data_IF_739481960664
#
_entry.id   IF_739481960664
#
_cell.length_a   1.000
_cell.length_b   1.000
_cell.length_c   1.000
_cell.angle_alpha   90.00
_cell.angle_beta   90.00
_cell.angle_gamma   90.00
#
_symmetry.space_group_name_H-M   'P 1'
#
loop_
_entity.id
_entity.type
_entity.pdbx_description
1 polymer ?
#
# COMPACT_ATOMS: atom_id res chain seq x y z
N UNK A 1 0.84 -5.24 -17.68
CA UNK A 1 2.22 -4.61 -16.90
C UNK A 1 2.77 -5.62 -16.74
N UNK A 2 4.48 -6.01 -17.26
CA UNK A 2 5.60 -6.82 -16.18
C UNK A 2 6.30 -5.88 -16.04
N UNK A 3 7.19 -6.71 -15.32
CA UNK A 3 8.21 -6.52 -14.55
C UNK A 3 9.19 -5.83 -15.49
N UNK A 4 9.99 -5.47 -16.43
CA UNK A 4 10.85 -4.45 -17.10
C UNK A 4 9.72 -3.63 -17.53
N UNK A 5 8.62 -3.40 -17.58
CA UNK A 5 7.87 -2.12 -17.75
C UNK A 5 7.64 -1.61 -16.56
N UNK A 6 7.62 -2.27 -15.68
CA UNK A 6 7.34 -1.59 -14.37
C UNK A 6 8.58 -0.88 -13.89
N UNK A 7 10.00 -1.69 -14.16
CA UNK A 7 11.33 -0.95 -13.83
C UNK A 7 11.70 0.35 -14.41
N UNK A 8 11.43 0.25 -16.07
CA UNK A 8 11.49 1.27 -16.71
C UNK A 8 10.19 2.41 -16.21
N UNK A 9 9.30 2.51 -15.91
CA UNK A 9 8.63 3.38 -15.28
C UNK A 9 9.48 4.22 -14.12
N UNK A 10 9.76 3.32 -13.18
CA UNK A 10 10.01 3.94 -11.81
C UNK A 10 11.62 4.94 -12.15
N UNK A 11 12.64 3.98 -13.48
CA UNK A 11 13.40 4.77 -13.48
C UNK A 11 13.06 6.03 -14.58
N UNK A 12 12.49 6.49 -15.13
CA UNK A 12 11.58 7.57 -15.78
C UNK A 12 11.69 8.38 -15.08
N UNK A 13 10.35 7.86 -13.96
CA UNK A 13 10.28 9.33 -12.61
C UNK A 13 11.54 9.64 -12.05
N UNK A 14 12.13 8.68 -11.92
CA UNK A 14 13.84 9.08 -11.33
C UNK A 14 14.52 9.92 -12.16
N UNK A 15 14.49 9.76 -13.11
CA UNK A 15 15.62 10.69 -13.81
C UNK A 15 14.49 12.24 -14.42
N UNK A 16 13.47 12.15 -14.00
CA UNK A 16 12.61 13.63 -14.09
C UNK A 16 12.30 14.05 -12.75
N UNK A 17 12.80 13.96 -11.70
CA UNK A 17 12.60 14.08 -10.37
C UNK A 17 14.04 14.47 -10.13
N UNK A 18 15.20 13.76 -10.63
CA UNK A 18 16.62 13.97 -10.90
C UNK A 18 16.68 15.81 -11.98
N UNK A 19 16.18 15.87 -13.04
CA UNK A 19 16.15 16.64 -13.63
C UNK A 19 15.42 18.07 -13.57
N UNK A 20 14.78 17.95 -11.39
CA UNK A 20 14.49 18.98 -10.84
C UNK A 20 12.99 19.14 -11.62
N UNK A 21 12.27 18.54 -12.18
CA UNK A 21 10.99 18.40 -12.91
C UNK A 21 9.67 18.23 -12.37
N UNK A 22 10.24 17.71 -11.00
CA UNK A 22 9.13 17.47 -9.92
C UNK A 22 9.56 17.84 -8.83
N UNK A 23 8.78 18.32 -7.91
CA UNK A 23 9.14 19.55 -7.01
C UNK A 23 8.66 18.57 -5.64
N UNK A 24 8.05 18.24 -5.51
CA UNK A 24 7.26 17.15 -4.28
C UNK A 24 8.19 15.99 -4.26
N UNK A 25 8.18 15.29 -2.98
CA UNK A 25 8.96 14.37 -2.57
C UNK A 25 8.29 13.07 -3.51
N UNK A 26 8.95 12.16 -3.61
CA UNK A 26 8.20 10.98 -4.39
C UNK A 26 8.96 9.91 -3.56
N UNK A 27 8.56 8.38 -3.73
CA UNK A 27 8.71 7.20 -3.16
C UNK A 27 8.88 6.37 -4.12
N UNK A 28 9.64 6.05 -4.74
CA UNK A 28 10.57 4.75 -6.05
C UNK A 28 9.41 3.41 -5.21
N UNK A 29 8.65 2.82 -6.06
CA UNK A 29 8.96 1.08 -5.87
C UNK A 29 9.88 0.29 -6.57
N UNK A 30 10.56 -0.84 -5.91
CA UNK A 30 11.63 -1.10 -6.20
C UNK A 30 11.39 -2.93 -5.72
N UNK A 31 12.41 -3.76 -6.57
CA UNK A 31 12.68 -4.85 -5.89
C UNK A 31 11.42 -5.85 -5.13
N UNK A 32 10.59 -5.10 -5.31
CA UNK A 32 9.00 -6.58 -5.38
C UNK A 32 8.20 -6.42 -6.45
N UNK A 33 8.67 -6.71 -7.78
CA UNK A 33 7.81 -6.57 -9.05
C UNK A 33 6.97 -7.82 -9.05
N UNK A 34 8.03 -8.63 -8.41
CA UNK A 34 7.12 -10.04 -8.75
C UNK A 34 5.91 -10.64 -8.05
N UNK A 35 5.98 -9.81 -6.58
CA UNK A 35 5.32 -10.05 -5.74
C UNK A 35 3.90 -9.27 -6.26
N UNK A 36 4.20 -8.02 -6.21
CA UNK A 36 2.90 -6.71 -6.43
C UNK A 36 2.38 -7.61 -7.85
N UNK A 37 3.12 -7.85 -8.56
CA UNK A 37 2.22 -8.40 -9.98
C UNK A 37 1.53 -9.60 -9.66
N UNK A 38 1.91 -10.54 -8.85
CA UNK A 38 1.72 -11.84 -7.92
C UNK A 38 0.12 -11.80 -7.48
N UNK A 39 0.36 -10.87 -6.40
CA UNK A 39 -0.49 -10.23 -5.21
C UNK A 39 -1.59 -9.63 -5.90
N UNK A 40 -1.57 -8.63 -7.30
CA UNK A 40 -2.40 -8.08 -7.70
C UNK A 40 -2.98 -8.71 -9.17
N UNK A 41 -3.03 -9.95 -9.45
CA UNK A 41 -3.24 -10.86 -10.26
C UNK A 41 -5.15 -11.44 -10.14
N UNK A 42 -5.10 -11.60 -9.10
CA UNK A 42 -6.55 -11.75 -8.60
C UNK A 42 -7.46 -10.42 -8.64
N UNK A 43 -6.58 -9.37 -9.26
CA UNK A 43 -7.43 -8.16 -9.15
C UNK A 43 -8.23 -7.95 -9.63
N UNK A 44 -10.06 -7.71 -9.41
CA UNK A 44 -11.04 -7.73 -10.81
C UNK A 44 -11.52 -5.82 -10.33
N UNK A 45 -12.06 -5.85 -11.50
CA UNK A 45 -12.55 -4.54 -11.43
C UNK A 45 -13.91 -4.43 -10.82
N UNK A 46 -13.36 -3.34 -9.95
CA UNK A 46 -14.50 -3.01 -8.96
C UNK A 46 -14.21 -3.15 -7.49
N UNK A 47 -13.01 -4.06 -7.58
CA UNK A 47 -12.28 -4.31 -6.16
C UNK A 47 -11.73 -2.92 -5.92
N UNK A 48 -11.21 -2.51 -4.80
CA UNK A 48 -10.79 -1.67 -4.06
C UNK A 48 -9.47 -1.73 -3.37
N UNK A 49 -8.15 -0.49 -3.82
CA UNK A 49 -6.82 -0.65 -3.76
C UNK A 49 -6.64 0.51 -2.76
N UNK A 50 -6.38 -0.01 -1.43
CA UNK A 50 -5.79 1.46 -0.32
C UNK A 50 -4.51 1.04 -0.42
N UNK A 51 -3.59 1.87 -0.78
CA UNK A 51 -1.89 2.06 -1.01
C UNK A 51 -1.21 2.93 0.18
N UNK A 52 0.17 2.77 0.47
CA UNK A 52 1.14 3.74 1.18
C UNK A 52 0.70 4.83 0.41
N UNK A 53 2.00 5.59 0.30
CA UNK A 53 2.58 6.98 -0.13
C UNK A 53 3.95 6.01 -0.92
N UNK A 54 3.94 4.89 -0.79
CA UNK A 54 4.54 4.20 -2.35
C UNK A 54 3.67 2.87 -3.14
N UNK A 55 3.31 4.20 -3.83
CA UNK A 55 1.75 3.10 -4.55
C UNK A 55 2.08 2.67 -6.26
N UNK A 56 3.04 3.17 -6.83
CA UNK A 56 3.12 3.35 -8.26
C UNK A 56 2.94 1.99 -8.72
N UNK A 57 3.55 1.25 -8.28
CA UNK A 57 3.38 -0.54 -8.79
C UNK A 57 1.45 -0.90 -8.60
N UNK A 58 1.03 -0.31 -7.43
CA UNK A 58 -0.28 -0.55 -7.26
C UNK A 58 -0.71 -0.64 -8.19
N UNK A 59 -0.98 1.19 -8.80
CA UNK A 59 -1.77 1.43 -9.79
C UNK A 59 -1.41 0.92 -11.76
N UNK A 60 0.00 0.71 -11.55
CA UNK A 60 0.01 -0.42 -12.58
C UNK A 60 -0.24 -1.09 -12.82
N UNK A 61 -0.19 -2.23 -11.84
CA UNK A 61 -0.45 -3.37 -11.65
C UNK A 61 -2.04 -3.93 -11.99
N UNK A 62 -2.79 -3.36 -11.17
CA UNK A 62 -4.28 -2.79 -11.16
C UNK A 62 -4.84 -2.50 -12.77
N UNK A 63 -3.91 -2.75 -13.51
CA UNK A 63 -4.38 -2.02 -14.92
C UNK A 63 -4.43 -0.74 -15.44
N UNK A 64 -3.76 0.21 -14.60
CA UNK A 64 -4.57 1.65 -14.29
C UNK A 64 -3.32 2.41 -15.31
N UNK A 65 -3.71 3.54 -16.08
CA UNK A 65 -2.89 4.30 -17.46
C UNK A 65 -1.46 4.37 -16.74
N UNK A 66 -0.41 4.27 -17.47
CA UNK A 66 1.14 4.60 -17.01
C UNK A 66 1.14 6.42 -16.83
N UNK A 67 -0.07 6.60 -17.83
CA UNK A 67 0.22 8.11 -18.52
C UNK A 67 -0.18 8.57 -17.43
N UNK A 68 -1.61 8.49 -16.11
CA UNK A 68 -2.45 9.30 -15.93
C UNK A 68 -1.27 9.37 -14.39
N UNK A 69 -0.80 8.31 -13.80
CA UNK A 69 -0.10 8.16 -13.20
C UNK A 69 1.27 9.14 -13.00
N UNK A 70 1.98 9.05 -14.42
CA UNK A 70 3.29 9.97 -14.64
C UNK A 70 2.76 11.43 -14.54
N UNK A 71 1.22 11.84 -14.98
CA UNK A 71 0.85 12.94 -14.84
C UNK A 71 0.55 13.37 -13.58
N UNK A 72 0.20 12.87 -12.55
CA UNK A 72 -0.39 13.02 -11.30
C UNK A 72 1.29 12.94 -10.64
N UNK A 73 2.22 12.09 -11.00
CA UNK A 73 3.21 12.51 -10.06
C UNK A 73 4.11 13.58 -10.53
N UNK A 74 4.19 14.26 -11.31
CA UNK A 74 4.63 15.35 -12.44
C UNK A 74 4.34 16.56 -11.51
N UNK A 75 2.95 16.44 -11.28
CA UNK A 75 2.31 17.30 -10.86
C UNK A 75 2.25 17.26 -9.11
N UNK A 76 3.05 16.57 -8.67
CA UNK A 76 3.26 16.44 -7.41
C UNK A 76 2.58 15.32 -6.33
N UNK A 77 1.39 14.54 -6.83
CA UNK A 77 0.70 13.87 -6.11
C UNK A 77 1.45 12.80 -5.81
N UNK A 78 2.84 12.80 -6.35
CA UNK A 78 3.67 11.33 -6.33
C UNK A 78 3.02 10.23 -4.97
N UNK A 79 2.84 11.01 -3.61
CA UNK A 79 2.73 10.22 -2.12
C UNK A 79 1.15 10.21 -2.00
N UNK A 80 0.10 10.87 -3.18
CA UNK A 80 -0.86 11.06 -2.47
C UNK A 80 -1.76 10.51 -4.07
N UNK A 81 -1.13 9.51 -5.19
CA UNK A 81 -1.89 9.34 -6.09
C UNK A 81 -3.30 8.53 -6.05
N UNK A 82 -4.24 9.03 -6.76
CA UNK A 82 -5.89 8.92 -6.37
C UNK A 82 -6.33 8.52 -7.89
N UNK A 83 -7.64 7.63 -8.08
CA UNK A 83 -8.15 7.25 -9.00
C UNK A 83 -10.21 6.75 -8.51
N UNK A 84 -10.73 6.27 -9.05
CA UNK A 84 -11.80 5.30 -8.85
C UNK A 84 -11.37 4.13 -8.34
N UNK A 85 -11.90 3.78 -6.81
CA UNK A 85 -11.59 3.18 -6.18
C UNK A 85 -10.18 2.40 -5.99
N UNK A 86 -9.57 3.86 -5.82
CA UNK A 86 -7.82 3.43 -5.80
C UNK A 86 -7.40 4.58 -4.92
N UNK A 87 -7.30 4.71 -4.03
CA UNK A 87 -6.89 5.49 -2.62
C UNK A 87 -5.32 5.21 -2.03
N UNK A 88 -4.54 6.57 -2.09
CA UNK A 88 -3.14 6.64 -0.75
C UNK A 88 -3.32 7.16 0.12
N UNK A 89 -2.26 6.88 1.12
CA UNK A 89 -2.15 8.03 2.06
C UNK A 89 -0.47 8.02 2.70
N UNK A 90 -0.41 9.78 2.83
CA UNK A 90 0.89 10.11 3.18
C UNK A 90 1.42 9.72 4.97
N UNK A 91 0.04 9.27 5.30
CA UNK A 91 0.01 8.91 7.12
C UNK A 91 0.17 8.09 7.19
N UNK A 92 1.27 7.67 7.66
CA UNK A 92 1.69 6.34 8.24
C UNK A 92 0.36 5.62 9.17
N UNK A 93 -0.10 3.91 8.82
CA UNK A 93 -1.37 3.17 9.07
C UNK A 93 -2.73 4.36 9.06
N UNK A 94 -2.56 5.33 8.15
CA UNK A 94 -3.68 6.77 8.63
C UNK A 94 -4.51 5.51 6.90
N UNK A 95 -4.11 5.17 6.15
CA UNK A 95 -4.89 4.24 4.84
C UNK A 95 -5.83 3.01 5.57
N UNK A 96 -5.61 2.35 6.91
CA UNK A 96 -5.85 1.12 7.67
C UNK A 96 -7.36 1.24 7.71
N UNK A 97 -7.70 2.71 8.58
CA UNK A 97 -8.97 2.42 9.09
C UNK A 97 -10.34 2.99 7.66
N UNK A 98 -9.75 3.95 6.45
CA UNK A 98 -10.27 4.23 5.69
C UNK A 98 -10.70 2.38 4.72
N UNK A 99 -9.70 1.97 4.64
CA UNK A 99 -9.67 0.53 4.07
C UNK A 99 -10.95 -0.10 4.56
N UNK A 100 -10.89 -0.43 6.38
CA UNK A 100 -11.65 -0.80 7.21
C UNK A 100 -13.62 -0.80 7.12
N UNK A 101 -13.78 0.96 6.49
CA UNK A 101 -14.57 1.54 6.15
C UNK A 101 -15.56 0.95 5.01
N UNK A 102 -14.62 1.26 3.98
CA UNK A 102 -15.02 0.68 2.86
C UNK A 102 -15.26 -0.95 2.60
N UNK A 103 -14.17 -1.99 3.59
CA UNK A 103 -14.78 -3.09 3.61
C UNK A 103 -16.27 -3.07 4.58
N UNK A 104 -16.74 -2.75 5.25
CA UNK A 104 -17.44 -2.44 6.12
C UNK A 104 -18.82 -2.21 5.40
N UNK A 105 -18.87 -1.21 4.47
CA UNK A 105 -19.28 -1.02 3.17
C UNK A 105 -20.35 -1.99 2.41
N UNK A 106 -18.68 -2.27 1.84
CA UNK A 106 -19.06 -3.87 0.74
C UNK A 106 -19.67 -4.93 1.25
N UNK A 107 -19.75 -5.00 2.81
CA UNK A 107 -20.55 -6.05 3.91
C UNK A 107 -21.98 -5.54 3.86
N UNK A 108 -22.36 -4.52 4.30
CA UNK A 108 -23.60 -3.95 4.61
C UNK A 108 -24.45 -4.14 3.28
N UNK A 109 -23.29 -3.41 2.09
CA UNK A 109 -24.32 -3.81 0.74
C UNK A 109 -24.46 -5.13 0.14
N UNK A 110 -23.86 -6.13 0.69
CA UNK A 110 -23.92 -8.10 0.07
C UNK A 110 -22.75 -7.77 -1.36
N UNK A 111 -22.00 -7.03 -1.30
CA UNK A 111 -20.98 -6.94 -2.24
C UNK A 111 -20.40 -7.85 -2.55
N UNK A 112 -20.06 -8.71 -4.32
CA UNK A 112 -18.98 -9.38 -4.17
C UNK A 112 -17.86 -9.06 -4.08
N UNK A 113 -17.55 -8.00 -4.34
CA UNK A 113 -15.90 -7.38 -4.70
C UNK A 113 -14.95 -6.82 -3.00
N UNK A 114 -13.75 -7.18 -3.17
CA UNK A 114 -13.02 -6.81 -1.84
C UNK A 114 -12.13 -5.57 -1.99
N UNK A 115 -11.48 -5.58 -0.84
CA UNK A 115 -10.80 -4.76 -0.24
C UNK A 115 -9.02 -5.19 -0.50
N UNK A 116 -7.93 -4.76 -1.10
CA UNK A 116 -6.33 -4.55 -1.14
C UNK A 116 -6.29 -3.84 -0.46
N UNK A 117 -5.90 -3.67 0.89
CA UNK A 117 -5.03 -3.02 1.82
C UNK A 117 -3.55 -3.15 2.32
N UNK A 118 -2.72 -2.32 1.44
CA UNK A 118 -1.44 -2.51 1.32
C UNK A 118 -0.52 -1.21 2.55
N UNK A 119 -0.27 -1.69 3.80
CA UNK A 119 0.65 -1.12 4.96
C UNK A 119 2.15 -1.92 4.24
N UNK A 120 3.30 -0.93 4.75
CA UNK A 120 4.50 -1.21 5.49
C UNK A 120 4.39 -2.01 6.51
N UNK A 121 5.72 -2.11 6.58
CA UNK A 121 6.49 -2.71 7.99
C UNK A 121 6.23 -2.07 9.08
N UNK A 122 6.73 -0.88 8.87
CA UNK A 122 6.75 -0.22 10.09
C UNK A 122 5.27 0.75 10.49
N UNK A 123 4.28 0.40 9.23
CA UNK A 123 2.70 0.98 9.60
C UNK A 123 1.77 -0.91 10.17
N UNK A 124 2.44 -1.79 9.61
CA UNK A 124 2.14 -2.73 10.23
C UNK A 124 2.14 -2.81 11.92
N UNK A 125 3.20 -1.97 12.45
CA UNK A 125 3.21 -2.12 13.93
C UNK A 125 2.92 -1.22 14.81
N UNK A 126 2.12 -0.29 14.22
CA UNK A 126 1.17 0.97 14.77
C UNK A 126 -0.12 0.04 15.17
N UNK A 127 -0.63 0.73 16.49
CA UNK A 127 -1.71 0.26 17.04
C UNK A 127 -3.15 0.15 15.63
N UNK A 128 -3.37 1.05 15.65
CA UNK A 128 -4.18 1.75 14.68
C UNK A 128 -4.35 0.65 13.41
N UNK A 129 -3.39 -0.11 12.70
CA UNK A 129 -3.66 -1.19 11.78
C UNK A 129 -3.60 -1.98 12.70
N UNK A 130 -3.45 -3.08 14.02
CA UNK A 130 -3.60 -3.79 14.52
C UNK A 130 -4.36 -3.83 14.86
N UNK A 131 -5.35 -2.79 15.24
CA UNK A 131 -6.50 -2.72 15.46
C UNK A 131 -7.76 -2.97 14.23
N UNK A 132 -7.30 -2.10 13.27
CA UNK A 132 -8.16 -2.50 11.82
C UNK A 132 -8.30 -3.80 11.47
N UNK A 133 -7.08 -4.55 11.69
CA UNK A 133 -7.05 -6.20 11.32
C UNK A 133 -7.53 -7.39 12.39
N UNK A 134 -7.50 -6.85 13.58
CA UNK A 134 -7.90 -7.85 14.49
C UNK A 134 -9.89 -7.65 14.07
N UNK A 135 -10.25 -6.09 13.82
CA UNK A 135 -11.38 -5.78 14.00
C UNK A 135 -12.09 -6.24 12.47
N UNK A 136 -11.43 -6.55 11.47
CA UNK A 136 -11.97 -6.72 10.33
C UNK A 136 -11.79 -8.61 9.98
N UNK A 137 -10.92 -9.17 10.82
CA UNK A 137 -11.09 -10.75 11.22
C UNK A 137 -12.54 -10.76 11.80
N UNK A 138 -12.33 -10.34 13.04
CA UNK A 138 -13.46 -10.50 13.73
C UNK A 138 -15.02 -10.59 13.57
N UNK A 139 -15.09 -9.61 12.43
CA UNK A 139 -16.50 -9.04 11.64
C UNK A 139 -16.65 -9.90 10.05
N UNK A 140 -15.71 -10.98 9.92
CA UNK A 140 -15.09 -11.65 8.47
C UNK A 140 -15.61 -10.58 7.45
N UNK A 141 -14.80 -9.48 7.41
CA UNK A 141 -14.96 -8.55 6.60
C UNK A 141 -14.41 -8.60 4.97
N UNK A 142 -14.61 -8.47 3.59
CA UNK A 142 -13.94 -8.25 2.51
C UNK A 142 -12.71 -6.90 2.37
N UNK A 143 -12.11 -7.57 3.49
CA UNK A 143 -10.29 -7.21 3.06
C UNK A 143 -9.76 -7.87 3.41
N UNK A 144 -8.32 -7.72 2.77
CA UNK A 144 -7.34 -8.64 2.34
C UNK A 144 -5.98 -7.49 2.95
N UNK A 145 -5.42 -7.43 4.19
CA UNK A 145 -4.03 -6.80 4.21
C UNK A 145 -3.24 -7.32 3.77
N UNK A 146 -2.43 -6.69 2.81
CA UNK A 146 -0.98 -6.69 2.57
C UNK A 146 0.15 -6.10 2.92
N UNK A 147 1.11 -6.82 3.58
CA UNK A 147 2.22 -6.52 4.41
C UNK A 147 3.38 -6.15 3.10
N UNK A 148 3.98 -5.04 3.06
CA UNK A 148 5.22 -4.83 1.81
C UNK A 148 6.16 -4.37 2.80
N UNK A 149 6.80 -5.84 3.36
CA UNK A 149 7.74 -5.73 4.09
C UNK A 149 9.55 -5.64 3.65
N UNK A 150 10.20 -4.61 3.69
CA UNK A 150 11.51 -4.41 3.09
C UNK A 150 12.22 -4.71 4.34
N UNK A 151 11.99 -5.02 5.12
CA UNK A 151 13.09 -4.72 7.02
C UNK A 151 13.48 -3.68 6.97
N UNK A 152 12.80 -2.00 6.56
CA UNK A 152 13.09 -1.20 7.18
C UNK A 152 11.69 0.09 7.01
N UNK A 153 12.06 0.71 8.08
CA UNK A 153 11.16 2.00 8.75
C UNK A 153 11.70 2.98 7.77
N UNK A 154 11.93 3.93 7.29
CA UNK A 154 12.32 4.75 6.33
C UNK A 154 14.19 4.57 6.70
N UNK A 155 14.67 4.79 7.24
CA UNK A 155 16.30 4.29 7.80
C UNK A 155 16.58 3.34 8.82
N UNK A 156 15.43 2.88 10.00
CA UNK A 156 15.76 2.29 10.65
C UNK A 156 15.46 0.52 10.32
N UNK A 157 16.03 -0.06 11.05
CA UNK A 157 16.02 -1.78 11.14
C UNK A 157 15.09 -2.08 11.75
N UNK A 158 13.44 -2.72 10.96
CA UNK A 158 12.38 -2.87 11.63
C UNK A 158 12.13 -3.93 12.81
N UNK A 159 13.14 -4.75 13.12
CA UNK A 159 13.76 -5.68 13.44
C UNK A 159 14.55 -5.24 14.51
N UNK A 160 15.29 -4.14 14.72
CA UNK A 160 15.52 -3.43 16.18
C UNK A 160 14.49 -2.85 16.68
N UNK A 161 14.13 -1.70 15.81
CA UNK A 161 12.86 -1.21 16.36
C UNK A 161 11.63 -2.06 17.09
N UNK A 162 11.30 -2.86 16.62
CA UNK A 162 10.07 -3.57 17.35
C UNK A 162 10.66 -4.79 18.00
N UNK A 163 12.03 -5.41 18.00
CA UNK A 163 12.30 -6.80 18.29
C UNK A 163 11.94 -7.85 17.89
N UNK A 164 12.41 -8.57 17.87
CA UNK A 164 12.39 -10.11 18.03
C UNK A 164 11.46 -10.63 18.67
N UNK A 165 9.93 -11.14 18.05
CA UNK A 165 8.96 -11.42 19.52
C UNK A 165 8.83 -13.12 19.27
N UNK A 166 9.36 -13.50 20.11
CA UNK A 166 8.97 -14.97 20.87
C UNK A 166 7.35 -14.95 21.52
N UNK A 167 6.30 -15.68 21.79
CA UNK A 167 5.05 -15.14 22.58
C UNK A 167 5.25 -16.15 23.62
N UNK A 168 5.00 -15.39 24.60
CA UNK A 168 5.14 -15.94 26.37
C UNK A 168 3.74 -16.16 26.80
N UNK A 169 3.18 -17.42 27.11
CA UNK A 169 1.84 -18.02 27.69
C UNK A 169 1.37 -16.38 28.81
N UNK A 170 2.09 -16.12 29.17
CA UNK A 170 1.39 -14.31 29.94
C UNK A 170 2.15 -13.69 29.84
N UNK A 171 1.61 -12.62 29.10
CA UNK A 171 2.64 -11.08 28.57
C UNK A 171 2.33 -10.16 29.69
N UNK A 172 3.14 -9.60 30.77
CA UNK A 172 3.19 -8.39 31.12
C UNK A 172 4.16 -7.44 30.47
N UNK A 173 3.12 -6.18 30.00
CA UNK A 173 3.90 -4.95 29.50
C UNK A 173 4.24 -4.29 30.40
N UNK A 174 5.33 -3.33 30.56
CA UNK A 174 5.99 -2.34 31.45
C UNK A 174 4.89 -1.32 31.05
#
# INVERSE_FOLDING_TARGET
>A
MNKEELIKFTNNIAEIYEAGKIKAPIHLSGTNEDETLKILEDYKEGDWIFGTWRSHYLWLCSGRSPKELKEQIVNGHSMHVYGDRFFTSAIVAGISPIALGVAWGLKLNRSKNIVYCFVGDGAYHCGLTQECIRYASGFDLPIVYILEDNGLTVQADTQEIWGTGRRKKVLKYK
#
